data_IF_895622725640
#
_entry.id   IF_895622725640
#
_cell.length_a   1.000
_cell.length_b   1.000
_cell.length_c   1.000
_cell.angle_alpha   90.00
_cell.angle_beta   90.00
_cell.angle_gamma   90.00
#
_symmetry.space_group_name_H-M   'P 1'
#
loop_
_entity.id
_entity.type
_entity.pdbx_description
1 polymer ?
#
# COMPACT_ATOMS: atom_id res chain seq x y z
N UNK A 1 -0.06 -8.66 23.52
CA UNK A 1 0.15 -9.49 22.38
C UNK A 1 1.47 -10.06 22.12
N UNK A 2 0.86 -11.11 21.40
CA UNK A 2 2.44 -12.12 21.61
C UNK A 2 2.82 -12.19 19.90
N UNK A 3 4.50 -11.79 19.81
CA UNK A 3 4.85 -11.84 18.40
C UNK A 3 5.88 -12.89 18.32
N UNK A 4 5.81 -13.49 16.75
CA UNK A 4 6.36 -14.47 16.41
C UNK A 4 7.08 -13.96 15.27
N UNK A 5 8.43 -13.39 15.53
CA UNK A 5 9.34 -12.83 14.77
C UNK A 5 10.23 -14.38 13.99
N UNK A 6 10.03 -13.81 12.63
CA UNK A 6 10.86 -14.81 11.63
C UNK A 6 12.12 -14.17 11.42
N UNK A 7 13.55 -14.54 11.57
CA UNK A 7 14.92 -14.02 10.94
C UNK A 7 14.75 -13.41 9.40
N UNK A 8 14.19 -14.30 8.55
CA UNK A 8 14.11 -14.01 7.52
C UNK A 8 13.21 -14.89 6.57
N UNK A 9 12.60 -14.53 5.88
CA UNK A 9 11.25 -14.28 4.79
C UNK A 9 11.38 -15.76 4.14
N UNK A 10 10.29 -16.64 4.77
CA UNK A 10 10.71 -18.11 4.22
C UNK A 10 8.67 -18.37 4.00
N UNK A 11 8.65 -19.00 2.56
CA UNK A 11 7.05 -19.42 2.68
C UNK A 11 6.82 -20.71 4.07
N UNK A 12 7.71 -21.45 3.58
CA UNK A 12 7.75 -22.99 4.31
C UNK A 12 8.01 -22.76 5.95
N UNK A 13 8.67 -21.88 6.47
CA UNK A 13 8.09 -21.16 7.79
C UNK A 13 7.29 -20.40 8.42
N UNK A 14 6.73 -19.41 7.70
CA UNK A 14 5.97 -18.82 7.87
C UNK A 14 4.63 -19.18 7.90
N UNK A 15 4.50 -20.29 7.20
CA UNK A 15 2.86 -21.39 6.86
C UNK A 15 3.24 -22.35 8.66
N UNK A 16 4.45 -22.92 8.70
CA UNK A 16 4.75 -24.12 9.74
C UNK A 16 4.29 -22.96 11.11
N UNK A 17 4.57 -21.71 11.37
CA UNK A 17 4.30 -20.58 12.27
C UNK A 17 3.21 -20.40 12.32
N UNK A 18 1.92 -19.84 10.97
CA UNK A 18 0.86 -19.85 11.12
C UNK A 18 -0.29 -20.87 11.83
N UNK A 19 0.43 -22.59 11.25
CA UNK A 19 0.14 -23.47 11.93
C UNK A 19 0.25 -23.71 13.01
N UNK A 20 1.60 -23.61 13.79
CA UNK A 20 2.04 -23.99 15.18
C UNK A 20 1.07 -23.40 16.29
N UNK A 21 1.94 -21.51 15.81
CA UNK A 21 1.19 -20.65 16.88
C UNK A 21 0.01 -20.07 16.60
N UNK A 22 -0.83 -20.74 16.38
CA UNK A 22 -2.27 -20.01 15.32
C UNK A 22 -2.41 -18.74 15.32
N UNK A 23 -1.90 -18.60 14.52
CA UNK A 23 -1.20 -17.03 13.97
C UNK A 23 -2.90 -15.99 13.83
N UNK A 24 -3.32 -15.35 14.27
CA UNK A 24 -3.95 -14.24 14.05
C UNK A 24 -4.16 -12.99 12.89
N UNK A 25 -3.11 -13.01 12.89
CA UNK A 25 -2.39 -11.35 12.11
C UNK A 25 -1.29 -11.50 11.69
N UNK A 26 -1.36 -11.63 10.64
CA UNK A 26 -0.15 -11.15 9.58
C UNK A 26 0.32 -9.81 8.85
N UNK A 27 1.65 -9.47 8.67
CA UNK A 27 1.86 -8.29 8.12
C UNK A 27 3.49 -8.89 6.89
N UNK A 28 2.72 -8.08 5.72
CA UNK A 28 4.07 -8.32 4.58
C UNK A 28 3.66 -7.58 3.45
N UNK A 29 4.35 -7.48 2.05
CA UNK A 29 4.41 -7.37 1.15
C UNK A 29 3.37 -8.14 0.51
N UNK A 30 2.91 -7.47 -0.47
CA UNK A 30 1.76 -8.78 -1.55
C UNK A 30 2.67 -10.54 -2.38
N UNK A 31 4.28 -9.69 -2.63
CA UNK A 31 5.11 -11.03 -2.96
C UNK A 31 5.66 -11.89 -1.83
N UNK A 32 5.09 -11.93 -0.72
CA UNK A 32 5.11 -12.65 0.56
C UNK A 32 3.76 -13.45 0.69
N UNK A 33 2.83 -13.09 0.21
CA UNK A 33 1.30 -13.76 0.63
C UNK A 33 1.07 -14.59 -0.92
N UNK A 34 1.51 -14.02 -2.09
CA UNK A 34 1.76 -14.64 -3.55
C UNK A 34 2.57 -16.20 -3.22
N UNK A 35 3.92 -15.74 -2.72
CA UNK A 35 4.94 -17.04 -2.43
C UNK A 35 4.26 -18.08 -1.26
N UNK A 36 3.52 -17.51 -0.21
CA UNK A 36 3.18 -18.36 0.56
C UNK A 36 1.77 -19.10 -0.19
N UNK A 37 1.19 -18.75 -0.81
CA UNK A 37 -0.04 -19.62 -1.71
C UNK A 37 0.22 -20.43 -2.62
N UNK A 38 1.67 -20.15 -3.00
CA UNK A 38 2.08 -20.77 -4.48
C UNK A 38 2.92 -21.94 -3.61
N UNK A 39 3.21 -22.18 -2.33
CA UNK A 39 4.24 -23.16 -1.84
C UNK A 39 3.08 -24.11 -1.20
N UNK A 40 3.66 -25.47 -1.59
CA UNK A 40 3.05 -26.98 -1.51
C UNK A 40 2.58 -27.05 -0.19
N UNK A 41 3.10 -26.79 1.07
CA UNK A 41 2.46 -26.53 2.59
C UNK A 41 1.00 -25.77 2.38
N UNK A 42 0.68 -25.08 1.85
CA UNK A 42 -0.19 -24.20 1.93
C UNK A 42 -1.74 -24.55 1.87
N UNK A 43 -1.79 -25.70 0.91
CA UNK A 43 -3.08 -26.53 1.13
C UNK A 43 -3.15 -27.08 2.42
N UNK A 44 -2.11 -27.51 3.24
CA UNK A 44 -2.45 -28.40 4.69
C UNK A 44 -2.37 -27.14 5.74
N UNK A 45 -1.70 -25.99 5.93
CA UNK A 45 -1.59 -24.83 6.64
C UNK A 45 -3.56 -24.44 7.30
N UNK A 46 -3.64 -24.35 8.47
CA UNK A 46 -4.73 -24.32 9.17
C UNK A 46 -5.02 -22.59 8.79
N UNK A 47 -5.80 -22.33 8.72
CA UNK A 47 -5.92 -20.60 8.16
C UNK A 47 -6.84 -20.06 9.47
N UNK A 48 -7.67 -21.10 9.99
CA UNK A 48 -9.09 -20.59 10.96
C UNK A 48 -8.65 -19.54 12.04
N UNK A 49 -7.86 -19.72 12.58
CA UNK A 49 -7.41 -18.67 13.58
C UNK A 49 -7.24 -17.20 13.06
N UNK A 50 -6.31 -16.88 11.71
CA UNK A 50 -6.35 -16.10 10.79
C UNK A 50 -7.44 -14.96 11.03
N UNK A 51 -7.13 -13.63 10.85
CA UNK A 51 -8.68 -12.85 10.80
C UNK A 51 -7.94 -11.23 10.16
N UNK A 52 -6.31 -10.90 10.75
CA UNK A 52 -6.31 -9.31 10.40
C UNK A 52 -4.95 -9.29 9.58
N UNK A 53 -4.44 -8.34 9.01
CA UNK A 53 -3.29 -8.28 8.50
C UNK A 53 -2.74 -6.71 8.00
N UNK A 54 -1.82 -6.27 7.69
CA UNK A 54 -1.23 -5.51 6.76
C UNK A 54 -0.58 -5.78 5.71
N UNK A 55 -1.27 -5.51 4.54
CA UNK A 55 -0.67 -5.19 3.02
C UNK A 55 -0.29 -4.35 2.95
N UNK A 56 1.42 -4.15 2.33
CA UNK A 56 1.44 -2.68 2.57
C UNK A 56 3.36 -2.51 1.27
N UNK A 57 3.77 -1.34 1.21
CA UNK A 57 5.32 -1.50 1.32
C UNK A 57 5.73 -1.86 -0.46
N UNK A 58 4.48 -1.88 -1.48
CA UNK A 58 4.24 -2.03 -2.65
C UNK A 58 3.16 -2.10 -3.29
N UNK A 59 2.89 -1.58 -4.19
CA UNK A 59 1.75 -1.98 -4.98
C UNK A 59 1.27 -3.06 -4.70
N UNK A 60 -0.34 -3.15 -3.73
CA UNK A 60 -1.06 -4.28 -4.22
C UNK A 60 -2.04 -4.74 -5.17
N UNK A 61 -1.62 -5.61 -6.42
CA UNK A 61 -2.82 -6.35 -6.77
C UNK A 61 -4.15 -6.53 -6.47
N UNK A 62 -5.06 -6.10 -6.81
CA UNK A 62 -6.61 -6.48 -6.17
C UNK A 62 -6.92 -8.33 -5.76
N UNK A 63 -6.13 -8.95 -7.01
CA UNK A 63 -6.39 -9.96 -7.21
C UNK A 63 -5.77 -10.76 -6.14
N UNK A 64 -4.52 -10.60 -5.76
CA UNK A 64 -3.90 -11.25 -4.54
C UNK A 64 -4.36 -10.77 -3.39
N UNK A 65 -4.96 -9.63 -2.99
CA UNK A 65 -6.04 -8.73 -1.72
C UNK A 65 -6.94 -9.82 -1.44
N UNK A 66 -8.21 -10.05 -2.67
CA UNK A 66 -8.87 -11.27 -2.91
C UNK A 66 -8.74 -12.16 -2.87
N UNK A 67 -7.37 -12.55 -2.97
CA UNK A 67 -7.19 -14.27 -2.67
C UNK A 67 -6.52 -14.68 -1.37
N UNK A 68 -5.68 -13.19 -0.64
CA UNK A 68 -5.53 -13.83 0.79
C UNK A 68 -7.11 -13.87 1.64
N UNK A 69 -8.09 -13.04 1.61
CA UNK A 69 -9.04 -12.80 1.90
C UNK A 69 -10.19 -13.72 2.03
N UNK A 70 -9.83 -14.80 0.93
CA UNK A 70 -10.76 -16.05 0.92
C UNK A 70 -9.85 -17.03 0.93
N UNK A 71 -8.59 -17.03 0.68
CA UNK A 71 -7.97 -18.38 1.21
C UNK A 71 -6.99 -18.61 2.53
N UNK A 72 -6.78 -17.21 2.91
CA UNK A 72 -6.19 -17.18 4.22
C UNK A 72 -7.13 -16.76 5.38
N UNK A 73 -8.42 -16.72 5.57
CA UNK A 73 -9.53 -16.55 6.66
C UNK A 73 -9.49 -14.67 6.65
N UNK A 74 -8.60 -14.20 6.10
CA UNK A 74 -8.49 -12.58 6.50
C UNK A 74 -9.30 -11.87 5.64
N UNK A 75 -10.46 -11.82 6.39
CA UNK A 75 -11.48 -10.69 6.68
C UNK A 75 -11.70 -9.82 6.84
N UNK A 76 -10.34 -9.10 8.13
CA UNK A 76 -10.51 -7.92 8.26
C UNK A 76 -8.75 -7.58 7.41
N UNK A 77 -8.25 -7.81 6.55
CA UNK A 77 -6.90 -7.64 6.05
C UNK A 77 -7.32 -5.93 5.63
N UNK A 78 -6.44 -5.24 6.19
CA UNK A 78 -5.98 -3.73 5.60
C UNK A 78 -5.17 -3.36 4.68
N UNK A 79 -4.89 -2.24 3.98
CA UNK A 79 -3.50 -1.80 3.15
C UNK A 79 -3.00 -0.44 3.77
N UNK A 80 -1.97 -0.26 3.82
CA UNK A 80 -1.76 1.00 4.55
C UNK A 80 -0.72 1.36 3.47
N UNK A 81 -0.28 3.04 3.39
CA UNK A 81 0.46 3.92 2.13
C UNK A 81 0.76 4.78 2.77
N UNK A 82 2.03 5.17 2.61
CA UNK A 82 3.28 6.22 3.08
C UNK A 82 3.88 5.48 2.74
N UNK A 83 5.81 6.46 3.20
CA UNK A 83 6.99 6.29 2.88
C UNK A 83 8.04 6.55 3.92
N UNK A 84 9.01 5.95 3.85
CA UNK A 84 9.81 6.01 4.99
C UNK A 84 9.60 7.78 5.73
N UNK A 85 9.66 8.78 5.13
CA UNK A 85 9.89 9.78 5.54
C UNK A 85 8.22 10.14 6.33
N UNK A 86 7.13 9.55 6.05
CA UNK A 86 6.25 9.52 6.74
C UNK A 86 5.59 8.31 8.11
N UNK A 87 6.89 7.53 8.72
CA UNK A 87 6.71 7.31 9.38
C UNK A 87 5.91 6.10 10.28
N UNK A 88 5.22 5.30 9.24
CA UNK A 88 5.87 5.32 7.66
C UNK A 88 4.40 5.59 7.29
N UNK A 89 3.40 5.51 8.05
CA UNK A 89 1.60 5.77 7.26
C UNK A 89 1.19 6.97 7.19
N UNK A 90 0.54 7.38 6.19
CA UNK A 90 -0.03 8.27 5.92
C UNK A 90 -1.97 7.91 5.37
N UNK A 91 -2.41 7.07 5.28
CA UNK A 91 -3.44 6.24 4.95
C UNK A 91 -3.33 5.10 5.25
N UNK A 92 -4.76 4.58 5.71
CA UNK A 92 -5.04 2.74 5.78
C UNK A 92 -6.36 2.80 5.26
N UNK A 93 -6.63 1.70 4.98
CA UNK A 93 -8.03 1.27 4.74
C UNK A 93 -8.84 0.60 6.34
N UNK A 94 -9.81 0.62 6.42
CA UNK A 94 -10.03 0.50 8.13
C UNK A 94 -11.23 -1.38 7.92
N UNK A 95 -10.82 -1.78 8.71
CA UNK A 95 -11.55 -3.20 8.61
C UNK A 95 -12.87 -3.77 8.70
N UNK A 96 -13.71 -2.15 8.69
CA UNK A 96 -14.83 -2.18 8.37
C UNK A 96 -15.63 -1.73 7.00
N UNK A 97 -14.14 -0.69 6.32
CA UNK A 97 -14.36 -0.43 5.06
C UNK A 97 -14.95 -1.59 4.23
N UNK A 98 -16.04 -1.25 3.27
CA UNK A 98 -16.07 -2.33 2.12
C UNK A 98 -15.15 -3.39 1.30
N UNK A 99 -15.38 -4.51 1.09
CA UNK A 99 -13.46 -4.87 0.98
C UNK A 99 -13.39 -4.38 -0.66
N UNK A 100 -14.16 -3.77 -1.38
CA UNK A 100 -14.25 -3.29 -2.82
C UNK A 100 -13.29 -2.01 -2.22
N UNK A 101 -13.37 -1.24 -1.45
CA UNK A 101 -12.70 -0.15 -0.64
C UNK A 101 -11.18 -0.55 -0.45
N UNK A 102 -11.27 -1.50 0.63
CA UNK A 102 -9.84 -1.72 1.16
C UNK A 102 -9.38 -2.80 0.52
N UNK A 103 -9.56 -3.27 -1.18
CA UNK A 103 -8.51 -3.70 -1.75
C UNK A 103 -8.24 -2.97 -3.29
N UNK A 104 -8.80 -1.58 -3.36
CA UNK A 104 -9.19 -0.88 -4.27
C UNK A 104 -8.08 0.43 -3.97
N UNK A 105 -8.37 1.03 -3.00
CA UNK A 105 -7.77 2.08 -2.35
C UNK A 105 -6.69 1.85 -1.09
N UNK A 106 -6.14 2.87 -0.77
CA UNK A 106 -5.04 3.01 0.16
C UNK A 106 -5.65 3.46 1.42
N UNK A 107 -7.03 3.53 1.66
CA UNK A 107 -7.93 3.95 2.38
C UNK A 107 -7.74 5.81 2.79
N UNK A 108 -8.12 6.10 4.03
CA UNK A 108 -8.42 7.34 4.56
C UNK A 108 -6.96 7.62 5.13
N UNK A 109 -6.93 8.93 5.33
CA UNK A 109 -5.77 9.89 6.65
C UNK A 109 -5.78 9.32 8.03
N UNK A 110 -4.83 8.42 8.08
CA UNK A 110 -4.74 8.23 10.13
C UNK A 110 -5.24 9.24 10.83
N UNK A 111 -4.97 8.85 11.97
CA UNK A 111 -5.95 9.86 13.06
C UNK A 111 -4.88 11.01 13.29
N UNK A 112 -4.70 12.35 13.13
CA UNK A 112 -3.88 13.38 12.91
C UNK A 112 -3.07 13.42 12.22
N UNK A 113 -3.04 12.59 10.81
CA UNK A 113 -2.63 13.42 9.82
C UNK A 113 -3.28 14.17 8.49
N UNK A 114 -3.38 14.78 8.16
CA UNK A 114 -3.77 15.58 6.58
C UNK A 114 -2.96 15.28 5.35
N UNK A 115 -4.25 15.15 4.15
CA UNK A 115 -3.60 14.21 3.18
C UNK A 115 -4.50 15.44 1.65
N UNK A 116 -3.75 15.77 1.32
CA UNK A 116 -4.48 15.98 0.23
C UNK A 116 -3.79 15.75 -0.95
N UNK A 117 -4.31 16.10 -2.38
CA UNK A 117 -3.76 16.22 -3.76
C UNK A 117 -3.61 17.15 -4.51
N UNK A 118 -2.42 17.68 -4.66
CA UNK A 118 -2.15 18.86 -5.63
C UNK A 118 -1.43 18.81 -6.99
N UNK A 119 -1.61 19.46 -7.32
CA UNK A 119 -0.86 19.84 -8.70
C UNK A 119 0.67 19.89 -8.56
N UNK A 120 1.14 19.17 -8.91
CA UNK A 120 2.99 18.90 -8.87
C UNK A 120 3.53 20.41 -9.41
N UNK A 121 3.12 20.91 -10.10
CA UNK A 121 3.61 22.00 -10.93
C UNK A 121 3.39 23.64 -10.32
N UNK A 122 2.41 23.77 -9.99
CA UNK A 122 1.46 24.60 -9.05
C UNK A 122 1.07 24.97 -7.66
N UNK A 123 1.28 23.58 -7.15
CA UNK A 123 1.10 23.03 -5.80
C UNK A 123 -0.48 23.03 -5.22
N UNK A 124 -1.06 23.78 -5.97
CA UNK A 124 -2.44 23.99 -5.79
C UNK A 124 -3.72 22.74 -5.69
N UNK A 125 -4.21 22.99 -4.47
CA UNK A 125 -5.11 21.16 -4.18
C UNK A 125 -5.98 21.16 -5.15
N UNK A 126 -6.07 20.07 -5.90
CA UNK A 126 -6.98 19.54 -6.60
C UNK A 126 -8.48 19.03 -6.57
N UNK A 127 -9.54 19.25 -7.31
CA UNK A 127 -10.78 18.27 -7.16
C UNK A 127 -10.75 16.75 -6.54
N UNK A 128 -11.39 16.24 -6.75
CA UNK A 128 -12.10 15.13 -5.98
C UNK A 128 -11.80 14.49 -7.40
N UNK A 129 -11.37 13.02 -7.77
CA UNK A 129 -11.30 12.46 -8.79
C UNK A 129 -9.87 12.85 -9.79
N UNK A 130 -9.13 13.97 -9.70
CA UNK A 130 -8.02 14.49 -10.44
C UNK A 130 -6.81 14.12 -9.86
N UNK A 131 -6.01 13.53 -10.42
CA UNK A 131 -4.95 12.76 -10.65
C UNK A 131 -3.69 14.11 -9.85
N UNK A 132 -3.22 13.87 -9.09
CA UNK A 132 -1.82 15.01 -8.53
C UNK A 132 -1.37 14.11 -7.82
N UNK A 133 -0.22 15.17 -7.15
CA UNK A 133 0.43 14.78 -6.22
C UNK A 133 0.09 14.72 -4.77
N UNK A 134 0.24 13.32 -4.34
CA UNK A 134 0.04 12.87 -3.06
C UNK A 134 0.78 13.70 -1.77
N UNK A 135 0.21 14.55 -1.13
CA UNK A 135 1.05 15.19 0.30
C UNK A 135 0.40 15.25 1.34
N UNK A 136 1.16 15.10 2.62
CA UNK A 136 1.11 15.24 3.85
C UNK A 136 1.72 15.65 5.05
N UNK A 137 0.77 15.89 6.07
CA UNK A 137 1.36 16.81 7.07
C UNK A 137 0.46 16.31 7.91
N UNK A 138 1.69 15.93 9.27
CA UNK A 138 1.51 15.16 10.37
C UNK A 138 2.77 14.77 11.37
N UNK A 139 2.07 14.62 12.55
CA UNK A 139 3.11 14.52 13.59
C UNK A 139 3.82 13.27 13.15
N UNK A 140 3.31 12.26 11.76
CA UNK A 140 4.09 11.25 11.44
C UNK A 140 5.81 11.77 10.73
N UNK A 141 5.43 12.50 10.15
CA UNK A 141 6.41 13.43 9.00
C UNK A 141 7.69 13.51 9.31
N UNK A 142 8.86 12.82 8.67
CA UNK A 142 10.52 12.98 9.73
C UNK A 142 10.43 13.99 9.77
N UNK A 143 11.46 14.40 10.60
CA UNK A 143 12.75 16.05 11.13
C UNK A 143 12.86 16.26 9.25
N UNK A 144 13.42 15.50 8.64
CA UNK A 144 13.97 15.75 7.88
C UNK A 144 15.59 14.60 7.50
N UNK A 145 15.82 14.73 6.21
CA UNK A 145 17.26 14.13 5.87
C UNK A 145 18.56 14.33 7.16
N UNK A 146 19.02 13.77 7.38
CA UNK A 146 20.17 13.91 8.40
C UNK A 146 21.74 14.36 7.48
N UNK A 147 21.52 15.71 8.21
CA UNK A 147 23.03 16.68 7.27
C UNK A 147 22.60 17.02 5.94
N UNK A 148 21.14 17.02 5.45
CA UNK A 148 21.03 17.01 4.06
C UNK A 148 19.93 18.25 4.04
N UNK A 149 19.77 19.56 4.35
CA UNK A 149 19.18 20.57 4.84
C UNK A 149 18.44 20.98 3.36
N UNK A 150 18.79 20.98 2.24
CA UNK A 150 18.82 21.16 1.31
C UNK A 150 17.63 20.20 0.54
N UNK A 151 18.17 18.87 0.60
CA UNK A 151 17.35 17.66 0.26
C UNK A 151 15.95 17.55 1.77
N UNK A 152 15.80 18.19 2.69
CA UNK A 152 14.93 18.17 3.64
C UNK A 152 14.20 19.19 2.94
N UNK A 153 14.71 20.06 2.72
CA UNK A 153 13.07 21.82 2.37
C UNK A 153 12.58 21.50 0.98
N UNK A 154 13.41 20.71 -0.25
CA UNK A 154 12.85 19.71 -0.97
C UNK A 154 11.81 19.03 -1.04
N UNK A 155 11.72 18.17 -0.02
CA UNK A 155 10.71 17.12 0.53
C UNK A 155 9.73 17.41 1.16
N UNK A 156 9.88 18.57 1.94
CA UNK A 156 8.81 19.28 3.04
C UNK A 156 8.85 20.44 2.84
N UNK A 157 7.68 21.18 2.12
CA UNK A 157 7.70 22.74 1.76
C UNK A 157 7.62 23.55 3.06
N UNK A 158 7.43 24.91 2.79
CA UNK A 158 7.53 25.82 4.26
C UNK A 158 6.42 25.79 5.03
N UNK A 159 4.83 24.95 4.49
CA UNK A 159 3.69 24.74 5.32
C UNK A 159 3.77 23.45 5.98
N UNK A 160 4.54 22.66 5.98
CA UNK A 160 4.97 21.64 6.45
C UNK A 160 4.73 20.38 5.96
N UNK A 161 4.15 20.05 4.51
CA UNK A 161 3.73 19.02 3.41
C UNK A 161 4.95 18.17 3.18
N UNK A 162 5.09 17.28 3.45
CA UNK A 162 5.66 16.22 2.91
C UNK A 162 5.57 15.78 1.38
N UNK A 163 6.17 16.25 0.69
CA UNK A 163 5.80 15.74 -1.29
C UNK A 163 6.27 14.57 -1.12
N UNK A 164 5.28 13.39 -1.37
CA UNK A 164 5.83 12.31 -1.47
C UNK A 164 6.35 11.67 -3.44
N UNK A 165 5.99 12.06 -4.45
CA UNK A 165 6.21 12.15 -5.38
C UNK A 165 5.47 10.87 -6.37
N UNK A 166 4.83 10.37 -5.35
CA UNK A 166 3.38 9.61 -5.77
C UNK A 166 2.15 10.64 -6.20
N UNK A 167 1.35 9.67 -7.48
CA UNK A 167 0.44 9.93 -8.02
C UNK A 167 -0.61 9.45 -6.88
N UNK A 168 -1.81 10.55 -6.91
CA UNK A 168 -3.01 9.50 -6.58
C UNK A 168 -4.14 10.73 -7.10
N UNK A 169 -5.26 9.91 -6.60
CA UNK A 169 -6.59 10.95 -6.42
C UNK A 169 -7.06 10.85 -5.18
N UNK A 170 -8.68 11.59 -4.69
CA UNK A 170 -9.28 11.26 -3.78
C UNK A 170 -10.13 11.47 -4.18
N UNK A 171 -11.43 10.25 -3.93
CA UNK A 171 -12.94 10.96 -3.83
C UNK A 171 -13.55 11.53 -2.92
N UNK A 172 -14.94 11.81 -3.54
CA UNK A 172 -15.72 12.15 -2.50
C UNK A 172 -15.86 12.22 -0.86
N UNK A 173 -15.35 10.67 -0.78
CA UNK A 173 -15.99 9.78 0.28
C UNK A 173 -14.89 10.23 1.53
N UNK A 174 -13.50 10.44 0.54
CA UNK A 174 -11.94 10.60 1.63
C UNK A 174 -11.08 9.74 1.16
N UNK A 175 -11.63 8.49 0.68
CA UNK A 175 -10.52 7.47 -0.07
C UNK A 175 -9.60 8.21 -1.62
N UNK A 176 -8.49 7.51 -0.82
CA UNK A 176 -7.13 7.82 -1.24
C UNK A 176 -6.46 6.05 -2.47
N UNK A 177 -6.30 6.72 -3.89
CA UNK A 177 -6.21 5.68 -4.84
C UNK A 177 -4.49 6.25 -5.22
N UNK A 178 -3.67 5.23 -5.10
CA UNK A 178 -2.31 5.52 -5.59
C UNK A 178 -2.81 5.44 -7.39
N UNK A 179 -1.97 6.21 -8.72
CA UNK A 179 -2.60 5.68 -9.41
C UNK A 179 -0.68 5.81 -10.32
N UNK A 180 -0.02 6.11 -10.16
CA UNK A 180 1.20 5.69 -10.15
C UNK A 180 2.33 6.55 -9.20
N UNK A 181 3.69 6.86 -9.92
CA UNK A 181 4.89 7.98 -9.36
C UNK A 181 4.77 8.60 -10.59
N UNK A 182 5.32 9.84 -10.12
CA UNK A 182 5.55 11.01 -11.17
C UNK A 182 6.58 11.09 -11.43
N UNK A 183 7.79 9.99 -11.06
CA UNK A 183 9.17 9.83 -11.84
C UNK A 183 9.08 8.61 -13.04
N UNK A 184 7.85 7.94 -13.07
CA UNK A 184 7.94 6.76 -13.38
C UNK A 184 7.19 6.59 -14.61
N UNK A 185 5.94 7.95 -14.34
CA UNK A 185 5.00 8.14 -15.49
C UNK A 185 5.52 8.17 -17.06
N UNK A 186 4.62 7.42 -17.80
CA UNK A 186 5.17 7.30 -19.44
C UNK A 186 4.54 8.13 -20.38
N UNK A 187 5.18 8.96 -20.79
CA UNK A 187 4.32 10.02 -21.66
C UNK A 187 4.63 9.70 -23.04
N UNK A 188 3.27 9.50 -24.14
CA UNK A 188 3.47 8.64 -25.06
C UNK A 188 2.69 8.92 -26.02
N UNK A 189 2.76 9.81 -26.95
CA UNK A 189 1.58 10.47 -28.22
C UNK A 189 0.81 11.69 -27.45
N UNK A 190 1.16 12.45 -26.32
CA UNK A 190 0.25 13.63 -25.73
C UNK A 190 -0.21 13.11 -24.27
N UNK A 191 0.10 11.14 -24.30
CA UNK A 191 -1.18 10.96 -23.01
C UNK A 191 -0.32 10.76 -22.01
N UNK A 192 -0.60 10.95 -20.34
CA UNK A 192 0.03 9.93 -19.55
C UNK A 192 -0.37 8.97 -18.93
N UNK A 193 0.40 7.85 -18.96
CA UNK A 193 0.24 6.45 -19.23
C UNK A 193 1.05 6.01 -17.85
N UNK A 194 0.31 5.17 -17.13
CA UNK A 194 0.86 5.09 -15.53
C UNK A 194 1.18 3.20 -15.51
N UNK A 195 2.15 3.04 -15.22
CA UNK A 195 2.99 1.64 -15.23
C UNK A 195 1.66 0.71 -14.68
N UNK A 196 1.85 1.11 -13.67
CA UNK A 196 0.56 0.65 -12.88
C UNK A 196 -0.58 -0.29 -12.91
N UNK A 197 -2.08 1.00 -13.67
CA UNK A 197 -2.80 0.79 -14.53
C UNK A 197 -2.80 -0.82 -15.85
N UNK A 198 -1.22 -0.51 -16.26
CA UNK A 198 -1.19 -1.50 -16.70
C UNK A 198 -0.90 -2.71 -16.14
N UNK A 199 0.28 -3.00 -14.68
CA UNK A 199 0.18 -4.26 -14.31
C UNK A 199 -1.00 -4.86 -13.78
N UNK A 200 -1.82 -3.54 -13.05
CA UNK A 200 -2.87 -4.25 -12.45
C UNK A 200 -3.95 -5.03 -13.11
N UNK A 201 -3.82 -4.60 -14.86
CA UNK A 201 -4.47 -5.27 -15.97
C UNK A 201 -3.40 -6.66 -16.52
N UNK A 202 -2.64 -6.96 -15.87
CA UNK A 202 -1.71 -7.80 -16.35
C UNK A 202 -1.76 -8.77 -15.46
N UNK A 203 -1.97 -8.38 -14.60
CA UNK A 203 -2.45 -9.20 -13.31
C UNK A 203 -3.86 -10.37 -13.17
N UNK A 204 -4.54 -9.75 -14.30
CA UNK A 204 -5.70 -10.71 -13.89
C UNK A 204 -5.47 -11.65 -14.98
N UNK A 205 -4.59 -12.27 -16.01
CA UNK A 205 -4.57 -12.97 -16.61
C UNK A 205 -3.36 -14.21 -16.02
N UNK A 206 -4.27 -15.56 -16.22
CA UNK A 206 -3.91 -16.66 -15.30
C UNK A 206 -2.90 -17.10 -15.36
N UNK A 207 -1.56 -17.17 -16.22
CA UNK A 207 -0.49 -17.46 -16.47
C UNK A 207 0.37 -16.77 -15.62
N UNK A 208 -0.13 -15.40 -15.17
CA UNK A 208 1.08 -14.74 -14.68
C UNK A 208 1.42 -14.64 -13.05
N UNK A 209 2.30 -14.73 -12.71
CA UNK A 209 2.59 -14.45 -11.00
C UNK A 209 2.95 -13.51 -10.71
N UNK A 210 3.67 -12.52 -11.78
CA UNK A 210 3.94 -11.26 -11.10
C UNK A 210 4.32 -10.43 -12.60
N UNK A 211 4.54 -9.00 -12.21
CA UNK A 211 4.60 -8.05 -13.28
C UNK A 211 4.59 -6.77 -12.92
N UNK A 212 5.95 -6.06 -13.44
CA UNK A 212 6.63 -4.78 -13.15
C UNK A 212 6.31 -4.37 -14.93
N UNK A 213 6.33 -2.87 -15.16
CA UNK A 213 6.03 -2.09 -16.16
C UNK A 213 7.35 -0.85 -15.87
#
# INVERSE_FOLDING_TARGET
>A
ATMSPIPSFSPKKSLDCVQKEKITCINGVPTMFIAMMGHEDFAATDFSHMRTGIMAGSPCPIKVMEDVVEKMNMSEITIVFGQTESSPGCTQSRVDDPLELRVQTVGRPLPGIECKIVNPETGEELPHGVDGEFVARGYNIMKGYYKMPEATAAAIDENGWLHTGDLAQRDAKGYFKITGRIRDMIIRGGENIYPKEIEDFIYTHPKVSDVQV
#
